data_IF_913442562028
#
_entry.id   IF_913442562028
#
_cell.length_a   1.000
_cell.length_b   1.000
_cell.length_c   1.000
_cell.angle_alpha   90.00
_cell.angle_beta   90.00
_cell.angle_gamma   90.00
#
_symmetry.space_group_name_H-M   'P 1'
#
loop_
_entity.id
_entity.type
_entity.pdbx_description
1 polymer ?
#
# COMPACT_ATOMS: atom_id res chain seq x y z
N UNK A 1 6.78 1.85 4.86
CA UNK A 1 5.94 2.01 5.94
C UNK A 1 5.11 3.02 5.20
N UNK A 2 3.82 3.14 5.71
CA UNK A 2 2.57 3.96 5.18
C UNK A 2 2.66 5.65 5.92
N UNK A 3 2.64 7.23 6.09
CA UNK A 3 2.36 7.71 6.61
C UNK A 3 0.82 7.87 6.51
N UNK A 4 0.02 8.58 7.44
CA UNK A 4 -1.49 8.58 7.20
C UNK A 4 -1.52 9.76 6.09
N UNK A 5 -2.51 9.46 5.17
CA UNK A 5 -2.76 10.32 3.91
C UNK A 5 -3.12 11.31 4.33
N UNK A 6 -3.12 12.60 3.09
CA UNK A 6 -3.12 13.96 3.82
C UNK A 6 -3.49 14.46 2.02
N UNK A 7 -4.64 14.86 1.95
CA UNK A 7 -4.90 15.44 0.59
C UNK A 7 -4.27 14.78 -0.91
N UNK A 8 -4.48 13.20 -0.67
CA UNK A 8 -4.75 12.15 -1.80
C UNK A 8 -3.00 11.59 -1.78
N UNK A 9 -2.24 12.19 -0.65
CA UNK A 9 -0.59 11.51 -0.72
C UNK A 9 -0.39 11.04 0.79
N UNK A 10 0.43 10.13 0.61
CA UNK A 10 0.85 9.50 1.19
C UNK A 10 2.45 9.08 1.44
N UNK A 11 3.32 9.30 1.90
CA UNK A 11 4.93 8.78 2.38
C UNK A 11 5.03 6.98 1.81
N UNK A 12 5.83 6.67 1.64
CA UNK A 12 5.99 5.36 2.03
C UNK A 12 7.62 5.45 2.24
N UNK A 13 8.05 4.90 3.41
CA UNK A 13 9.17 5.33 3.67
C UNK A 13 9.57 3.29 4.33
N UNK A 14 10.30 2.46 3.96
CA UNK A 14 10.75 1.40 4.41
C UNK A 14 12.02 1.20 5.02
N UNK A 15 13.19 2.47 4.90
CA UNK A 15 13.97 2.64 5.84
C UNK A 15 14.43 4.06 5.66
N UNK A 16 15.16 4.15 6.98
CA UNK A 16 15.41 5.94 7.12
C UNK A 16 15.83 6.68 6.22
N UNK A 17 16.64 6.21 5.38
CA UNK A 17 17.26 6.46 4.00
C UNK A 17 16.61 7.03 2.78
N UNK A 18 15.39 6.20 2.77
CA UNK A 18 14.79 6.86 1.63
C UNK A 18 12.70 6.48 1.82
N UNK A 19 12.35 7.46 1.06
CA UNK A 19 11.18 7.94 1.01
C UNK A 19 10.58 8.35 0.35
N UNK A 20 9.32 7.73 -0.86
CA UNK A 20 8.48 8.11 -1.61
C UNK A 20 6.94 8.58 -1.54
N UNK A 21 6.74 9.91 -2.15
CA UNK A 21 5.58 10.48 -2.01
C UNK A 21 4.81 9.65 -3.31
N UNK A 22 3.35 8.81 -2.69
CA UNK A 22 2.85 8.06 -2.88
C UNK A 22 1.21 9.01 -3.69
N UNK A 23 1.05 8.94 -4.71
CA UNK A 23 0.03 10.14 -5.56
C UNK A 23 -1.65 9.36 -4.85
N UNK A 24 -2.60 9.56 -5.23
CA UNK A 24 -3.88 9.10 -5.49
C UNK A 24 -4.10 8.49 -6.73
N UNK A 25 -2.89 8.83 -7.68
CA UNK A 25 -3.52 7.90 -8.76
C UNK A 25 -3.01 6.65 -8.94
N UNK A 26 -2.77 5.92 -7.88
CA UNK A 26 -2.43 4.42 -7.63
C UNK A 26 -3.15 4.18 -6.08
N UNK A 27 -4.37 3.57 -6.30
CA UNK A 27 -5.34 3.16 -4.94
C UNK A 27 -4.55 2.15 -4.01
N UNK A 28 -3.15 3.10 -3.31
CA UNK A 28 -2.38 2.13 -2.22
C UNK A 28 -3.51 1.59 -1.21
N UNK A 29 -4.06 1.89 -0.79
CA UNK A 29 -4.56 1.31 0.20
C UNK A 29 -5.38 -0.45 -0.12
N UNK A 30 -6.43 -0.09 -1.17
CA UNK A 30 -6.82 -1.22 -1.77
C UNK A 30 -6.02 -2.00 -2.33
N UNK A 31 -5.03 -1.76 -3.46
CA UNK A 31 -4.07 -2.70 -4.52
C UNK A 31 -2.99 -3.20 -2.86
N UNK A 32 -2.72 -2.75 -2.13
CA UNK A 32 -1.32 -3.18 -1.53
C UNK A 32 -1.94 -4.36 -1.05
N UNK A 33 -3.29 -4.40 -0.05
CA UNK A 33 -3.90 -4.95 0.87
C UNK A 33 -4.57 -6.41 -0.19
N UNK A 34 -4.66 -6.43 -1.24
CA UNK A 34 -4.74 -7.25 -2.22
C UNK A 34 -3.63 -7.77 -2.70
N UNK A 35 -2.23 -7.07 -2.99
CA UNK A 35 -1.26 -7.65 -2.82
C UNK A 35 -0.82 -8.68 -1.66
N UNK A 36 -0.75 -7.85 -0.84
CA UNK A 36 -0.44 -8.48 0.76
C UNK A 36 -1.22 -9.76 0.94
N UNK A 37 -2.48 -10.13 0.88
CA UNK A 37 -3.55 -11.28 0.92
C UNK A 37 -3.36 -12.23 -0.01
N UNK A 38 -2.72 -12.05 -1.34
CA UNK A 38 -2.86 -12.69 -2.21
C UNK A 38 -1.07 -13.52 -1.63
N UNK A 39 -0.29 -12.65 -1.63
CA UNK A 39 0.96 -13.43 -0.76
C UNK A 39 1.30 -14.15 0.37
N UNK A 40 0.30 -13.85 1.07
CA UNK A 40 0.04 -14.77 2.58
C UNK A 40 -0.96 -15.73 1.69
N UNK A 41 -1.77 -15.93 1.26
CA UNK A 41 -2.51 -16.85 0.59
C UNK A 41 -1.98 -18.17 0.03
N UNK A 42 -0.90 -17.74 -1.09
CA UNK A 42 -0.46 -18.25 -1.50
C UNK A 42 1.24 -18.68 -1.05
N UNK A 43 1.69 -17.63 0.03
CA UNK A 43 2.80 -17.68 0.62
C UNK A 43 3.74 -17.66 -0.78
N UNK A 44 3.53 -16.96 -1.43
CA UNK A 44 4.56 -16.77 -2.65
C UNK A 44 4.80 -14.97 -2.60
N UNK A 45 6.27 -14.34 -2.58
CA UNK A 45 6.82 -13.36 -2.79
C UNK A 45 5.40 -12.34 -4.26
N UNK A 46 5.26 -11.09 -3.53
CA UNK A 46 4.70 -10.17 -4.41
C UNK A 46 5.04 -8.62 -4.45
N UNK A 47 4.50 -8.01 -5.29
CA UNK A 47 5.15 -6.53 -5.45
C UNK A 47 3.86 -5.36 -5.24
N UNK A 48 3.98 -4.44 -4.33
CA UNK A 48 3.29 -3.35 -4.40
C UNK A 48 4.13 -2.06 -5.04
N UNK A 49 3.32 -1.13 -5.20
CA UNK A 49 3.70 -0.18 -6.23
C UNK A 49 3.12 1.18 -5.70
N UNK A 50 3.37 2.24 -6.21
CA UNK A 50 2.97 3.82 -6.60
C UNK A 50 3.93 4.65 -6.49
N UNK A 51 2.82 5.44 -7.54
CA UNK A 51 2.86 6.45 -8.67
C UNK A 51 3.16 7.79 -7.74
N UNK A 52 4.41 8.31 -8.06
CA UNK A 52 5.22 9.53 -7.58
C UNK A 52 5.39 10.66 -7.77
N UNK A 53 4.57 10.73 -9.09
CA UNK A 53 4.61 12.50 -10.05
C UNK A 53 5.63 13.11 -10.42
N UNK A 54 6.50 12.85 -10.98
CA UNK A 54 7.10 11.80 -12.18
C UNK A 54 7.34 10.80 -11.33
N UNK A 55 7.02 9.01 -12.11
CA UNK A 55 7.92 8.07 -11.51
C UNK A 55 7.11 6.84 -10.69
N UNK A 56 7.57 6.09 -10.35
CA UNK A 56 7.28 5.00 -9.98
C UNK A 56 7.94 4.18 -9.12
N UNK A 57 7.41 4.12 -7.75
CA UNK A 57 7.95 3.76 -6.62
C UNK A 57 7.32 1.95 -6.98
N UNK A 58 8.64 0.91 -6.80
CA UNK A 58 8.08 -0.56 -6.67
C UNK A 58 8.52 -1.52 -5.54
N UNK A 59 8.11 -2.19 -4.35
CA UNK A 59 8.64 -2.88 -3.37
C UNK A 59 8.48 -3.72 -3.87
N UNK A 60 9.03 -4.76 -4.44
CA UNK A 60 9.18 -6.37 -4.44
C UNK A 60 9.29 -7.03 -2.58
N UNK A 61 8.02 -7.35 -2.48
CA UNK A 61 8.42 -7.99 -0.78
C UNK A 61 8.72 -9.72 -0.99
N UNK A 62 10.11 -9.77 -0.73
CA UNK A 62 10.33 -10.77 -0.73
C UNK A 62 10.31 -11.71 0.82
N UNK A 63 10.79 -12.98 1.08
CA UNK A 63 10.51 -13.86 2.00
C UNK A 63 10.78 -13.45 3.11
N UNK A 64 11.95 -13.05 3.38
CA UNK A 64 13.50 -11.85 4.23
C UNK A 64 13.48 -10.80 3.94
N UNK A 65 13.25 -10.25 2.81
CA UNK A 65 14.01 -8.72 2.09
C UNK A 65 13.19 -8.42 1.32
N UNK A 66 12.85 -7.01 1.67
CA UNK A 66 12.20 -6.14 0.48
C UNK A 66 13.34 -5.45 -0.10
N UNK A 67 12.50 -5.54 -1.53
CA UNK A 67 13.38 -4.76 -2.46
C UNK A 67 12.55 -3.67 -3.01
N UNK A 68 13.54 -2.25 -3.07
CA UNK A 68 12.93 -0.94 -3.67
C UNK A 68 13.53 -0.55 -4.67
N UNK A 69 12.36 -0.33 -5.73
CA UNK A 69 13.34 0.12 -6.97
C UNK A 69 12.28 1.65 -7.06
N UNK A 70 12.76 2.52 -7.68
CA UNK A 70 12.36 3.58 -8.36
C UNK A 70 12.56 3.73 -9.24
N UNK A 71 11.22 3.52 -10.91
CA UNK A 71 11.45 3.72 -11.90
C UNK A 71 10.82 5.04 -12.21
N UNK A 72 11.87 6.26 -13.25
CA UNK A 72 11.78 7.02 -13.37
C UNK A 72 10.70 7.05 -14.93
N UNK A 73 9.65 7.89 -15.05
CA UNK A 73 8.43 7.71 -16.49
C UNK A 73 9.17 8.48 -17.69
N UNK A 74 10.19 9.01 -17.59
CA UNK A 74 11.20 10.34 -18.90
C UNK A 74 10.67 10.68 -18.86
N UNK A 75 9.43 11.83 -18.20
CA UNK A 75 9.13 13.04 -18.36
C UNK A 75 10.12 14.07 -18.25
N UNK A 76 9.90 15.22 -19.12
CA UNK A 76 10.70 16.33 -19.06
C UNK A 76 11.91 15.84 -19.89
N UNK A 77 12.32 15.32 -20.42
CA UNK A 77 13.53 15.09 -21.23
C UNK A 77 14.66 14.00 -20.71
N UNK A 78 13.98 13.38 -19.77
CA UNK A 78 14.62 12.04 -18.80
C UNK A 78 15.04 11.03 -19.79
N UNK A 79 15.46 10.32 -19.96
CA UNK A 79 15.33 8.65 -20.53
C UNK A 79 14.35 8.01 -19.44
N UNK A 80 13.53 6.91 -19.39
CA UNK A 80 13.40 5.93 -18.59
C UNK A 80 14.70 5.01 -18.08
N UNK A 81 14.61 5.37 -16.99
CA UNK A 81 15.92 4.60 -16.17
C UNK A 81 15.73 4.27 -14.78
N UNK A 82 16.06 3.35 -14.75
CA UNK A 82 15.80 2.98 -12.91
C UNK A 82 16.78 3.96 -11.84
N UNK A 83 16.51 4.75 -10.78
CA UNK A 83 17.15 5.90 -9.87
C UNK A 83 17.70 4.81 -8.88
N UNK A 84 17.01 4.13 -8.60
CA UNK A 84 17.55 3.51 -6.87
C UNK A 84 17.02 1.64 -7.16
N UNK A 85 17.82 1.06 -6.54
CA UNK A 85 17.91 -0.19 -6.23
C UNK A 85 18.32 -0.32 -4.43
N UNK A 86 17.69 -0.84 -3.81
CA UNK A 86 18.22 -1.06 -2.51
C UNK A 86 17.37 -2.62 -1.67
N UNK A 87 17.79 -3.25 -0.77
CA UNK A 87 17.39 -3.91 -0.19
C UNK A 87 17.02 -3.66 1.31
N UNK A 88 15.91 -4.26 2.35
CA UNK A 88 15.53 -3.70 3.65
C UNK A 88 15.34 -5.24 3.99
N UNK A 89 16.47 -5.34 4.98
CA UNK A 89 15.87 -6.91 6.17
C UNK A 89 14.37 -6.86 6.83
N UNK A 90 13.46 -6.88 5.94
CA UNK A 90 12.31 -6.63 6.45
C UNK A 90 11.28 -8.05 5.51
N UNK A 91 10.80 -8.68 6.21
CA UNK A 91 10.14 -10.13 6.07
C UNK A 91 8.58 -9.84 5.73
N UNK A 92 8.27 -11.17 4.65
CA UNK A 92 6.75 -10.45 4.01
C UNK A 92 5.84 -9.87 5.49
N UNK A 93 5.67 -11.36 6.46
CA UNK A 93 4.96 -11.52 7.51
C UNK A 93 5.25 -9.66 8.16
N UNK A 94 6.38 -9.60 8.13
CA UNK A 94 6.53 -8.03 8.58
C UNK A 94 6.04 -7.03 8.03
N UNK A 95 6.17 -6.96 7.12
CA UNK A 95 5.55 -6.18 5.63
C UNK A 95 3.78 -6.41 5.91
N UNK A 96 3.86 -7.42 6.11
CA UNK A 96 2.05 -7.37 6.41
C UNK A 96 1.68 -7.05 7.47
N UNK A 97 2.48 -6.84 8.57
CA UNK A 97 1.99 -6.37 10.15
C UNK A 97 2.18 -4.95 9.85
N UNK A 98 3.02 -4.47 8.98
CA UNK A 98 3.30 -3.49 9.00
C UNK A 98 2.10 -2.77 8.19
N UNK A 99 2.01 -3.01 7.00
CA UNK A 99 0.67 -1.98 6.04
C UNK A 99 -0.27 -1.91 6.62
N UNK A 100 -0.94 -3.79 7.28
CA UNK A 100 -2.20 -4.20 8.22
C UNK A 100 -2.37 -2.63 9.30
N UNK A 101 -1.05 -2.22 10.10
CA UNK A 101 -1.40 -1.27 11.26
C UNK A 101 -1.53 0.04 10.66
N UNK A 102 -0.55 0.84 9.39
CA UNK A 102 -0.25 1.93 9.14
C UNK A 102 -2.39 2.07 8.32
N UNK A 103 -2.79 0.75 7.59
CA UNK A 103 -4.02 1.25 6.82
C UNK A 103 -5.02 1.31 7.93
N UNK A 104 -4.97 0.85 9.41
CA UNK A 104 -6.17 0.45 10.18
C UNK A 104 -5.98 1.25 11.34
N UNK A 105 -4.74 1.86 11.22
CA UNK A 105 -4.52 3.23 12.36
C UNK A 105 -5.13 4.52 11.80
N UNK A 106 -5.07 4.85 11.23
CA UNK A 106 -5.97 5.58 9.59
C UNK A 106 -6.78 5.47 8.56
N UNK A 107 -7.67 4.77 8.25
CA UNK A 107 -8.96 3.81 7.80
C UNK A 107 -9.66 4.95 7.53
N UNK A 108 -9.67 6.12 8.14
CA UNK A 108 -10.61 7.14 7.84
C UNK A 108 -10.35 8.33 5.89
N UNK A 109 -9.16 8.33 6.60
CA UNK A 109 -7.88 9.18 5.79
C UNK A 109 -7.73 8.00 4.47
N UNK A 110 -7.70 6.72 4.96
CA UNK A 110 -7.56 5.85 3.65
C UNK A 110 -9.05 5.67 2.91
N UNK A 111 -9.67 6.05 3.03
CA UNK A 111 -11.12 5.87 3.17
C UNK A 111 -11.81 6.71 2.01
N UNK A 112 -11.04 8.39 2.28
CA UNK A 112 -11.02 9.24 1.56
C UNK A 112 -10.06 9.66 0.70
N UNK A 113 -9.41 8.70 0.58
CA UNK A 113 -7.44 8.99 -0.60
C UNK A 113 -8.28 9.54 -1.54
N UNK A 114 -8.73 9.50 -2.07
CA UNK A 114 -8.80 10.08 -3.66
C UNK A 114 -10.05 10.41 -4.10
N UNK A 115 -10.85 10.74 -2.54
CA UNK A 115 -12.71 11.09 -3.01
C UNK A 115 -12.02 12.60 -2.36
N UNK A 116 -12.93 13.92 -2.89
CA UNK A 116 -12.99 15.27 -2.06
C UNK A 116 -14.68 14.86 -1.07
N UNK A 117 -13.91 16.39 -0.37
CA UNK A 117 -15.20 15.97 0.86
C UNK A 117 -16.83 16.63 0.46
N UNK A 118 -17.53 15.93 0.88
CA UNK A 118 -18.93 15.79 0.30
C UNK A 118 -19.73 16.93 0.28
N UNK A 119 -19.08 18.06 1.85
CA UNK A 119 -19.20 19.44 1.87
C UNK A 119 -18.80 20.20 0.68
N UNK A 120 -17.73 19.86 -0.42
CA UNK A 120 -17.05 20.77 -1.50
C UNK A 120 -18.80 20.56 -2.79
N UNK A 121 -19.67 19.63 -2.44
CA UNK A 121 -20.48 19.63 -3.10
C UNK A 121 -21.80 20.58 -3.64
N UNK A 122 -21.73 21.30 -4.77
CA UNK A 122 -22.71 22.45 -4.70
C UNK A 122 -24.18 21.86 -4.85
N UNK A 123 -24.66 20.30 -5.03
CA UNK A 123 -25.57 19.58 -5.28
C UNK A 123 -25.56 18.40 -4.09
N UNK A 124 -26.76 18.40 -3.77
CA UNK A 124 -27.80 17.58 -2.79
C UNK A 124 -27.56 16.04 -3.33
N UNK A 125 -27.31 15.92 -4.54
CA UNK A 125 -27.09 14.18 -5.11
C UNK A 125 -25.93 13.54 -5.42
N UNK A 126 -24.82 15.09 -5.64
CA UNK A 126 -23.17 14.75 -5.76
C UNK A 126 -23.07 14.05 -4.40
N UNK A 127 -23.00 15.39 -3.40
CA UNK A 127 -22.94 14.99 -2.00
C UNK A 127 -23.12 13.64 -1.74
N UNK A 128 -24.44 12.98 -1.92
CA UNK A 128 -24.90 11.50 -1.03
C UNK A 128 -24.54 10.88 -2.28
N UNK A 129 -24.06 10.92 -3.16
CA UNK A 129 -23.13 9.55 -3.81
C UNK A 129 -21.50 9.32 -3.25
N UNK A 130 -20.89 10.82 -3.03
CA UNK A 130 -19.75 10.72 -2.68
C UNK A 130 -19.47 9.86 -1.08
N UNK A 131 -21.15 10.63 -0.30
CA UNK A 131 -21.61 9.24 0.98
C UNK A 131 -21.38 7.95 0.42
N UNK A 132 -22.18 7.70 -0.38
CA UNK A 132 -21.92 6.46 -0.73
C UNK A 132 -20.75 5.46 -1.01
N UNK A 133 -19.80 6.52 -1.90
CA UNK A 133 -19.17 5.48 -2.39
C UNK A 133 -18.03 5.54 -0.95
N UNK A 134 -17.58 6.20 -0.18
CA UNK A 134 -17.10 6.52 1.42
C UNK A 134 -17.47 5.64 2.01
N UNK A 135 -19.07 5.00 1.76
CA UNK A 135 -19.82 3.29 3.12
C UNK A 135 -18.78 2.52 1.81
N UNK A 136 -18.94 2.35 0.70
CA UNK A 136 -18.63 1.40 0.09
C UNK A 136 -16.95 0.70 0.28
N UNK A 137 -16.77 2.21 0.33
CA UNK A 137 -15.09 2.05 0.24
C UNK A 137 -14.33 1.56 1.77
N UNK A 138 -15.32 1.93 2.78
CA UNK A 138 -14.99 1.92 3.82
C UNK A 138 -15.71 0.06 4.46
N UNK A 139 -16.10 -0.24 4.11
CA UNK A 139 -16.82 -1.65 3.75
C UNK A 139 -15.71 -2.99 2.86
N UNK A 140 -15.08 -2.51 1.82
CA UNK A 140 -14.15 -3.38 1.70
C UNK A 140 -12.92 -3.06 1.56
N UNK A 141 -12.39 -2.11 2.13
CA UNK A 141 -10.76 -1.70 2.41
C UNK A 141 -10.86 -2.80 4.62
N UNK A 142 -12.18 -2.49 5.34
CA UNK A 142 -12.56 -3.22 6.43
C UNK A 142 -12.27 -4.93 6.10
N UNK A 143 -12.94 -5.34 5.02
CA UNK A 143 -12.84 -6.29 5.01
C UNK A 143 -11.50 -7.41 4.81
N UNK A 144 -10.73 -6.30 3.52
CA UNK A 144 -9.60 -6.67 3.48
C UNK A 144 -8.78 -6.68 4.63
N UNK A 145 -9.13 -5.67 5.73
CA UNK A 145 -7.62 -5.77 6.89
C UNK A 145 -8.25 -6.82 7.37
N UNK A 146 -9.72 -7.15 8.17
CA UNK A 146 -9.70 -8.53 8.89
C UNK A 146 -9.31 -9.60 8.27
N UNK A 147 -9.39 -9.77 6.71
CA UNK A 147 -8.63 -11.14 5.86
C UNK A 147 -7.12 -10.89 6.23
N UNK A 148 -6.61 -9.94 5.81
CA UNK A 148 -4.77 -9.82 5.93
C UNK A 148 -4.56 -10.08 7.55
N UNK A 149 -5.29 -9.79 8.34
CA UNK A 149 -5.29 -9.81 9.60
C UNK A 149 -5.25 -11.43 10.10
N UNK A 150 -6.06 -12.25 9.76
CA UNK A 150 -6.35 -13.63 9.69
C UNK A 150 -5.16 -13.95 9.13
N UNK A 151 -5.02 -13.87 8.20
CA UNK A 151 -3.81 -14.71 7.01
C UNK A 151 -2.24 -14.34 8.31
N UNK A 152 -2.13 -13.00 8.54
CA UNK A 152 -1.06 -12.82 9.53
C UNK A 152 -0.68 -13.94 10.63
N UNK A 153 -2.09 -14.34 11.23
CA UNK A 153 -2.22 -15.39 12.39
C UNK A 153 -1.41 -16.50 12.02
N UNK A 154 -2.74 -16.94 10.72
CA UNK A 154 -2.59 -18.11 10.44
C UNK A 154 -0.74 -18.38 10.20
N UNK A 155 -0.05 -17.47 9.80
CA UNK A 155 0.91 -17.52 8.53
C UNK A 155 1.95 -17.62 9.75
N UNK A 156 1.97 -16.94 10.98
CA UNK A 156 3.00 -16.73 11.56
C UNK A 156 3.78 -17.85 12.03
N UNK A 157 3.49 -19.02 12.20
CA UNK A 157 4.27 -20.70 12.48
C UNK A 157 5.13 -20.79 11.59
N UNK A 158 5.17 -19.86 10.06
CA UNK A 158 5.68 -20.54 8.62
C UNK A 158 6.56 -19.29 8.72
N UNK A 159 6.83 -18.41 9.72
CA UNK A 159 7.87 -17.42 9.60
C UNK A 159 9.36 -17.47 10.56
N UNK A 160 9.27 -19.33 11.23
CA UNK A 160 10.05 -19.81 12.45
C UNK A 160 11.68 -19.96 11.15
N UNK A 161 12.88 -19.47 11.99
CA UNK A 161 14.18 -20.08 11.79
C UNK A 161 14.23 -21.28 10.80
N UNK A 162 13.56 -22.69 11.38
CA UNK A 162 13.49 -23.53 10.20
C UNK A 162 12.21 -23.93 9.54
N UNK A 163 11.65 -22.96 8.86
CA UNK A 163 10.23 -23.25 7.84
C UNK A 163 11.12 -22.82 6.51
N UNK A 164 10.56 -23.99 5.63
CA UNK A 164 11.39 -23.03 4.48
C UNK A 164 10.37 -23.41 3.13
N UNK A 165 10.18 -22.57 2.84
CA UNK A 165 9.09 -22.02 1.97
C UNK A 165 9.35 -22.70 0.48
N UNK A 166 8.83 -24.15 0.03
CA UNK A 166 9.47 -24.99 -1.15
C UNK A 166 8.03 -24.74 -1.81
#
# INVERSE_FOLDING_TARGET
MLSKPDYGWSEFQICDDHAYSLSYLTDVAYEWLDQAIHGLQTLAPFAVHGYCEPGRMVCLVSYYTCYVVFEADGGWGEKNDYKDLFGVDLSMIDFCRALYHDISSDLEEWVRWDLHDPADDDDDEEAQETRAMIIERRNEISEKLEQLRNLIQENEVSWTPHHCFF
#
